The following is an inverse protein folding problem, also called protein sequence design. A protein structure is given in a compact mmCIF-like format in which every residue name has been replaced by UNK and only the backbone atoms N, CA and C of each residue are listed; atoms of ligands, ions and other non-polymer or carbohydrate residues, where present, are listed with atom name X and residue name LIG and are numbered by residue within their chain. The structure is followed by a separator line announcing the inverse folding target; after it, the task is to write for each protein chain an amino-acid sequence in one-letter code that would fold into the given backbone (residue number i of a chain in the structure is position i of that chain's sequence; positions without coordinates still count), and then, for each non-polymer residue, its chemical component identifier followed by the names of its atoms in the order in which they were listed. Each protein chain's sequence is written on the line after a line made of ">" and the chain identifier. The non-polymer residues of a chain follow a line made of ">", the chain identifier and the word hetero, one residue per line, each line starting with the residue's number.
data_IF_067675691754
#
_entry.id   IF_067675691754
#
_cell.length_a   1.000
_cell.length_b   1.000
_cell.length_c   1.000
_cell.angle_alpha   90.00
_cell.angle_beta   90.00
_cell.angle_gamma   90.00
#
_symmetry.space_group_name_H-M   'P 1'
#
loop_
_entity.id
_entity.type
_entity.pdbx_description
1 polymer ?
#
# COMPACT_ATOMS: atom_id res chain seq x y z
N UNK A 1 -20.35 44.98 82.02
CA UNK A 1 -20.53 44.62 83.50
C UNK A 1 -19.31 45.20 84.75
N UNK A 2 -19.22 46.67 84.46
CA UNK A 2 -19.31 47.29 85.74
C UNK A 2 -18.38 47.01 87.23
N UNK A 3 -17.59 47.39 87.42
CA UNK A 3 -16.71 47.84 88.45
C UNK A 3 -17.18 48.72 89.37
N UNK A 4 -17.83 47.81 90.72
CA UNK A 4 -18.00 48.99 91.71
C UNK A 4 -17.59 48.27 93.37
N UNK A 5 -16.27 49.42 93.25
CA UNK A 5 -15.94 50.17 94.72
C UNK A 5 -16.92 49.83 95.93
N UNK A 6 -16.65 49.14 96.91
CA UNK A 6 -16.59 50.22 98.00
C UNK A 6 -16.05 49.32 99.45
N UNK A 7 -15.25 50.18 100.20
CA UNK A 7 -15.53 50.17 101.75
C UNK A 7 -14.27 49.69 102.65
N UNK A 8 -13.03 50.67 102.35
CA UNK A 8 -12.09 50.82 103.62
C UNK A 8 -12.92 51.02 105.37
N UNK A 9 -12.80 50.02 106.23
CA UNK A 9 -13.08 50.24 107.65
C UNK A 9 -11.98 50.00 108.06
N UNK A 10 -10.97 51.09 108.95
CA UNK A 10 -9.71 50.94 109.43
C UNK A 10 -9.88 50.14 110.85
N UNK A 11 -9.48 48.81 111.23
CA UNK A 11 -9.36 47.93 112.46
C UNK A 11 -8.23 47.80 112.98
N UNK A 12 -7.11 48.54 113.66
CA UNK A 12 -6.36 48.19 114.49
C UNK A 12 -5.22 46.95 114.26
N UNK A 13 -4.04 47.10 113.66
CA UNK A 13 -2.94 46.59 113.52
C UNK A 13 -3.15 45.59 114.55
N UNK A 14 -2.52 44.47 114.81
CA UNK A 14 -2.32 43.48 115.99
C UNK A 14 -0.90 43.37 115.84
N UNK A 15 -0.31 43.44 117.10
CA UNK A 15 1.31 43.76 117.08
C UNK A 15 2.30 42.33 116.35
N UNK A 16 3.59 42.34 116.46
CA UNK A 16 4.59 41.58 116.22
C UNK A 16 4.33 40.02 116.20
N UNK A 17 3.69 39.70 117.63
CA UNK A 17 3.69 38.56 118.52
C UNK A 17 2.28 37.53 117.38
N UNK A 18 1.44 38.48 116.99
CA UNK A 18 0.16 37.78 116.11
C UNK A 18 0.78 37.67 114.49
N UNK A 19 1.14 38.22 113.71
CA UNK A 19 1.97 37.52 112.57
C UNK A 19 2.76 36.39 112.68
N UNK A 20 3.34 35.81 113.74
CA UNK A 20 4.68 34.88 113.86
C UNK A 20 3.70 33.91 114.14
N UNK A 21 1.85 33.94 114.55
CA UNK A 21 1.70 32.62 115.23
C UNK A 21 0.47 32.18 113.70
N UNK A 22 0.03 33.80 113.43
CA UNK A 22 -0.80 33.40 112.37
C UNK A 22 -0.20 32.57 110.77
N UNK A 23 1.11 33.18 110.29
CA UNK A 23 2.15 32.45 109.81
C UNK A 23 2.41 30.86 110.07
N UNK A 24 2.63 30.17 111.48
CA UNK A 24 2.32 29.08 112.06
C UNK A 24 1.20 28.38 111.88
N UNK A 25 -0.19 29.21 111.99
CA UNK A 25 -1.32 28.61 111.99
C UNK A 25 -1.67 28.25 110.76
N UNK A 26 -1.00 28.87 109.81
CA UNK A 26 -1.25 28.47 108.49
C UNK A 26 -0.51 27.31 107.68
N UNK A 27 0.52 26.83 108.55
CA UNK A 27 1.52 25.85 108.52
C UNK A 27 0.59 24.36 109.19
N UNK A 28 0.34 24.63 110.12
CA UNK A 28 -0.39 23.58 110.94
C UNK A 28 -2.16 23.29 110.65
N UNK A 29 -2.96 23.95 110.03
CA UNK A 29 -3.89 23.35 109.31
C UNK A 29 -3.46 23.37 107.41
N UNK A 30 -2.43 22.83 107.09
CA UNK A 30 -2.42 21.85 105.95
C UNK A 30 -3.06 20.66 106.22
N UNK A 31 -4.28 20.35 105.53
CA UNK A 31 -4.50 19.28 105.95
C UNK A 31 -3.42 17.78 105.86
N UNK A 32 -3.28 17.32 106.85
CA UNK A 32 -2.24 15.91 106.77
C UNK A 32 -2.47 14.81 105.54
N UNK A 33 -1.90 15.15 104.11
CA UNK A 33 -2.31 14.87 103.11
C UNK A 33 -2.08 13.65 103.31
N UNK A 34 -3.40 12.68 103.34
CA UNK A 34 -3.06 11.39 103.87
C UNK A 34 -1.97 10.97 102.54
N UNK A 35 -0.17 10.48 103.15
CA UNK A 35 0.72 10.58 102.71
C UNK A 35 0.39 8.82 101.84
N UNK A 36 -0.55 7.92 102.17
CA UNK A 36 -1.34 6.70 101.81
C UNK A 36 -2.07 6.96 100.66
N UNK A 37 -3.20 8.00 100.41
CA UNK A 37 -3.43 8.60 99.37
C UNK A 37 -2.30 8.80 98.42
N UNK A 38 -1.29 9.80 98.42
CA UNK A 38 -0.32 9.95 97.36
C UNK A 38 0.12 8.80 96.36
N UNK A 39 0.91 7.78 97.75
CA UNK A 39 1.43 6.62 97.28
C UNK A 39 0.58 5.71 96.59
N UNK A 40 -0.90 5.29 97.28
CA UNK A 40 -1.78 4.96 96.16
C UNK A 40 -1.64 5.43 94.56
N UNK A 41 -2.13 6.85 94.50
CA UNK A 41 -2.56 7.60 93.29
C UNK A 41 -0.90 7.40 92.55
N UNK A 42 0.32 7.54 92.97
CA UNK A 42 1.64 7.29 92.18
C UNK A 42 1.65 6.00 92.12
N UNK A 43 1.48 4.81 92.40
CA UNK A 43 1.14 3.81 92.15
C UNK A 43 0.47 2.74 91.08
N UNK A 44 -0.90 4.19 91.65
CA UNK A 44 -1.83 3.33 90.07
C UNK A 44 -1.57 4.43 88.81
N UNK A 45 -1.07 5.70 88.94
CA UNK A 45 -0.23 6.16 87.90
C UNK A 45 0.71 4.92 87.12
N UNK A 46 1.75 4.35 88.11
CA UNK A 46 3.18 3.50 87.51
C UNK A 46 2.55 2.35 86.67
N UNK A 47 1.29 1.64 87.33
CA UNK A 47 0.77 0.90 87.12
C UNK A 47 0.05 0.62 85.49
N UNK A 48 -0.32 1.80 85.19
CA UNK A 48 -1.11 2.53 84.14
C UNK A 48 0.20 2.65 83.16
N UNK A 49 0.97 3.49 83.71
CA UNK A 49 2.34 3.72 82.54
C UNK A 49 2.79 2.04 82.28
N UNK A 50 3.16 1.41 82.89
CA UNK A 50 3.75 0.35 82.56
C UNK A 50 2.48 -0.68 81.81
N UNK A 51 1.43 -0.44 82.06
CA UNK A 51 0.33 -1.52 80.90
C UNK A 51 0.72 -0.57 79.49
N UNK A 52 0.34 1.15 79.37
CA UNK A 52 0.57 1.75 78.52
C UNK A 52 1.63 1.25 77.27
N UNK A 53 3.19 1.14 78.08
CA UNK A 53 4.45 0.95 77.77
C UNK A 53 4.21 -0.53 77.37
N UNK A 54 3.74 -1.24 78.02
CA UNK A 54 3.70 -3.02 77.21
C UNK A 54 2.56 -2.82 76.14
N UNK A 55 1.50 -2.35 76.38
CA UNK A 55 0.53 -2.04 75.04
C UNK A 55 0.90 -1.30 73.45
N UNK A 56 2.40 -0.43 74.05
CA UNK A 56 3.34 0.69 73.01
C UNK A 56 3.79 -0.96 72.24
N UNK A 57 4.63 -1.70 73.24
CA UNK A 57 5.51 -2.85 72.60
C UNK A 57 5.09 -3.81 71.83
N UNK A 58 3.28 -4.18 72.40
CA UNK A 58 3.17 -5.29 71.23
C UNK A 58 2.75 -4.72 70.47
N UNK A 59 2.16 -3.47 70.13
CA UNK A 59 1.88 -2.85 69.08
C UNK A 59 3.33 -2.93 67.40
N UNK A 60 3.59 -2.24 68.57
CA UNK A 60 5.31 -2.08 67.78
C UNK A 60 5.65 -3.36 67.47
N UNK A 61 6.04 -4.38 67.95
CA UNK A 61 6.20 -5.53 67.50
C UNK A 61 5.34 -6.22 66.33
N UNK A 62 3.89 -5.96 66.18
CA UNK A 62 2.79 -6.40 65.45
C UNK A 62 3.24 -5.66 64.17
N UNK A 63 3.46 -4.40 64.19
CA UNK A 63 3.54 -3.90 62.87
C UNK A 63 4.80 -3.66 62.07
N UNK A 64 5.94 -4.03 63.44
CA UNK A 64 7.25 -4.61 62.16
C UNK A 64 7.03 -5.81 61.78
N UNK A 65 6.05 -6.42 62.37
CA UNK A 65 6.35 -8.13 61.70
C UNK A 65 5.23 -8.08 60.09
N UNK A 66 4.40 -7.03 60.24
CA UNK A 66 3.84 -6.49 59.17
C UNK A 66 4.34 -6.15 57.99
N UNK A 67 4.90 -5.03 58.29
CA UNK A 67 6.09 -3.94 57.96
C UNK A 67 7.30 -5.07 57.02
N UNK A 68 7.47 -6.36 57.33
CA UNK A 68 8.47 -7.00 57.43
C UNK A 68 7.88 -7.86 56.25
N UNK A 69 6.92 -8.39 56.59
CA UNK A 69 5.86 -9.53 55.44
C UNK A 69 5.80 -8.49 54.08
N UNK A 70 5.13 -7.09 54.07
CA UNK A 70 5.09 -6.65 53.25
C UNK A 70 6.02 -6.14 51.87
N UNK A 71 7.30 -6.33 53.14
CA UNK A 71 8.59 -5.78 52.29
C UNK A 71 9.10 -6.88 50.98
N UNK A 72 8.64 -8.12 51.99
CA UNK A 72 8.64 -9.56 51.16
C UNK A 72 7.85 -9.64 50.16
N UNK A 73 6.93 -9.15 50.62
CA UNK A 73 5.67 -9.32 49.19
C UNK A 73 6.20 -8.14 48.04
N UNK A 74 6.26 -7.09 48.43
CA UNK A 74 6.95 -6.09 47.58
C UNK A 74 7.87 -6.49 46.78
N UNK A 75 9.10 -7.40 47.27
CA UNK A 75 10.56 -8.08 46.30
C UNK A 75 10.17 -9.08 45.89
N UNK A 76 8.84 -9.79 45.99
CA UNK A 76 8.30 -11.01 45.38
C UNK A 76 7.53 -10.43 44.16
N UNK A 77 6.95 -9.62 44.25
CA UNK A 77 6.35 -8.47 42.97
C UNK A 77 7.06 -8.12 42.13
N UNK A 78 8.08 -7.43 42.36
CA UNK A 78 9.29 -6.98 42.13
C UNK A 78 10.18 -7.68 40.68
N UNK A 79 10.18 -9.15 41.61
CA UNK A 79 11.19 -9.84 40.54
C UNK A 79 9.83 -10.50 39.53
N UNK A 80 8.37 -10.61 40.21
CA UNK A 80 7.50 -11.40 38.89
C UNK A 80 7.45 -10.06 37.91
N UNK A 81 7.46 -8.64 38.29
CA UNK A 81 7.19 -7.66 37.19
C UNK A 81 8.24 -8.01 36.30
N UNK A 82 9.51 -8.08 36.73
CA UNK A 82 10.86 -7.93 36.09
C UNK A 82 10.61 -9.13 34.48
N UNK A 83 10.12 -10.80 35.49
CA UNK A 83 9.85 -11.65 34.83
C UNK A 83 9.06 -11.35 33.58
N UNK A 84 7.86 -10.78 33.56
CA UNK A 84 6.86 -10.61 32.86
C UNK A 84 7.29 -9.38 32.01
N UNK A 85 8.28 -8.57 32.30
CA UNK A 85 9.00 -7.44 31.30
C UNK A 85 9.83 -8.16 30.55
N UNK A 86 10.90 -9.01 30.87
CA UNK A 86 11.60 -9.68 29.80
C UNK A 86 10.88 -10.33 29.55
N UNK A 87 9.84 -11.16 29.31
CA UNK A 87 8.59 -12.14 28.48
C UNK A 87 7.92 -11.23 27.25
N UNK A 88 7.49 -10.19 28.04
CA UNK A 88 6.89 -9.14 27.31
C UNK A 88 7.93 -8.85 25.84
N UNK A 89 9.21 -8.10 26.33
CA UNK A 89 10.48 -8.05 25.65
C UNK A 89 10.34 -8.88 24.35
N UNK A 90 10.65 -10.22 24.85
CA UNK A 90 11.04 -11.56 23.73
C UNK A 90 9.53 -11.80 23.24
N UNK A 91 8.33 -11.76 23.61
CA UNK A 91 7.29 -11.36 22.43
C UNK A 91 6.78 -10.25 21.65
N UNK A 92 7.26 -9.00 21.72
CA UNK A 92 7.43 -8.01 21.17
C UNK A 92 8.38 -8.06 20.07
N UNK A 93 10.20 -9.07 20.26
CA UNK A 93 10.79 -9.27 19.53
C UNK A 93 10.36 -10.29 18.32
N UNK A 94 9.60 -11.02 18.88
CA UNK A 94 9.51 -12.34 18.12
C UNK A 94 8.05 -11.58 17.18
N UNK A 95 7.20 -11.17 17.98
CA UNK A 95 5.99 -10.66 16.81
C UNK A 95 6.23 -9.30 15.71
N UNK A 96 7.49 -8.98 16.15
CA UNK A 96 8.36 -7.56 14.67
C UNK A 96 8.91 -8.77 13.63
N UNK A 97 9.34 -9.66 14.31
CA UNK A 97 9.94 -10.78 13.51
C UNK A 97 8.87 -11.25 12.66
N UNK A 98 7.93 -11.83 12.65
CA UNK A 98 6.70 -12.84 12.63
C UNK A 98 6.27 -11.28 11.52
N UNK A 99 5.67 -10.00 11.65
CA UNK A 99 5.71 -8.85 11.22
C UNK A 99 6.44 -8.52 10.05
N UNK A 100 7.84 -8.73 10.06
CA UNK A 100 8.76 -8.53 8.61
C UNK A 100 8.73 -9.66 8.09
N UNK A 101 8.24 -11.24 8.70
CA UNK A 101 8.38 -12.01 7.69
C UNK A 101 7.18 -12.14 6.68
N UNK A 102 6.04 -11.51 6.94
CA UNK A 102 4.39 -11.24 6.61
C UNK A 102 4.97 -10.30 5.29
N UNK A 103 5.43 -9.26 5.81
CA UNK A 103 5.79 -8.54 4.74
C UNK A 103 6.47 -8.45 3.51
N UNK A 104 7.94 -9.27 3.95
CA UNK A 104 8.23 -10.35 2.56
C UNK A 104 7.20 -10.95 1.63
N UNK A 105 6.58 -11.80 2.35
CA UNK A 105 5.64 -12.33 1.62
C UNK A 105 4.53 -11.81 0.99
N UNK A 106 3.97 -10.73 1.70
CA UNK A 106 3.11 -9.68 1.26
C UNK A 106 3.50 -9.46 -0.92
N UNK A 107 4.92 -8.80 -0.39
CA UNK A 107 5.83 -8.15 -1.31
C UNK A 107 5.89 -8.82 -2.78
N UNK A 108 5.88 -10.49 -2.23
CA UNK A 108 6.10 -11.07 -3.65
C UNK A 108 5.07 -11.80 -3.99
N UNK A 109 4.01 -11.84 -3.09
CA UNK A 109 2.50 -12.09 -3.57
C UNK A 109 2.07 -10.79 -4.77
N UNK A 110 2.77 -9.52 -4.29
CA UNK A 110 2.72 -8.98 -5.22
C UNK A 110 3.29 -8.53 -6.87
N UNK A 111 4.70 -9.26 -6.29
CA UNK A 111 5.11 -9.33 -7.34
C UNK A 111 4.27 -10.47 -8.43
N UNK A 112 4.06 -11.22 -7.77
CA UNK A 112 3.19 -12.34 -8.81
C UNK A 112 1.73 -12.19 -9.60
N UNK A 113 1.47 -11.79 -8.52
CA UNK A 113 -0.10 -10.25 -9.06
C UNK A 113 0.28 -9.50 -10.83
N UNK A 114 1.83 -8.79 -10.81
CA UNK A 114 1.85 -8.08 -11.57
C UNK A 114 2.77 -8.81 -12.56
N UNK A 115 3.41 -9.81 -12.66
CA UNK A 115 3.89 -10.79 -13.50
C UNK A 115 2.45 -11.35 -14.15
N UNK A 116 1.31 -12.06 -13.25
CA UNK A 116 0.18 -12.31 -14.04
C UNK A 116 -0.32 -11.54 -15.01
N UNK A 117 -0.87 -10.27 -14.33
CA UNK A 117 -1.63 -9.38 -14.77
C UNK A 117 -0.63 -9.27 -16.55
N UNK A 118 1.03 -8.57 -16.32
CA UNK A 118 1.67 -9.16 -17.88
C UNK A 118 1.57 -9.84 -18.55
N UNK A 119 1.31 -11.57 -17.93
CA UNK A 119 1.17 -12.39 -18.72
C UNK A 119 -0.20 -12.58 -19.69
N UNK A 120 -1.29 -11.78 -18.47
CA UNK A 120 -2.47 -11.94 -18.93
C UNK A 120 -2.53 -10.72 -20.12
N UNK A 121 -1.59 -9.81 -19.89
CA UNK A 121 -2.44 -8.69 -21.49
C UNK A 121 -1.02 -9.47 -22.61
N UNK A 122 -0.30 -9.70 -22.23
CA UNK A 122 0.84 -10.94 -23.59
C UNK A 122 0.14 -11.89 -24.19
N UNK A 123 -1.25 -12.81 -23.57
CA UNK A 123 -2.06 -13.66 -23.84
C UNK A 123 -3.07 -12.90 -25.00
N UNK A 124 -3.50 -11.55 -24.45
CA UNK A 124 -4.80 -10.90 -24.73
C UNK A 124 -4.24 -10.49 -26.37
N UNK A 125 -2.83 -9.87 -26.07
CA UNK A 125 -2.12 -9.19 -27.21
C UNK A 125 -1.83 -10.09 -28.39
N UNK A 126 -1.42 -12.26 -27.98
CA UNK A 126 -1.05 -12.85 -28.93
C UNK A 126 -2.60 -13.55 -29.22
N UNK A 127 -3.60 -13.40 -28.40
CA UNK A 127 -5.04 -14.01 -28.96
C UNK A 127 -5.45 -12.71 -30.49
N UNK A 128 -4.94 -11.15 -30.04
CA UNK A 128 -5.66 -10.33 -31.24
C UNK A 128 -4.40 -10.96 -32.07
N UNK A 129 -3.55 -10.81 -32.20
CA UNK A 129 -2.51 -10.70 -33.42
C UNK A 129 -2.90 -12.47 -34.04
N UNK A 130 -3.28 -13.63 -33.43
CA UNK A 130 -3.83 -14.70 -34.05
C UNK A 130 -5.12 -14.71 -34.64
N UNK A 131 -5.81 -13.98 -34.42
CA UNK A 131 -6.98 -13.70 -34.97
C UNK A 131 -7.08 -12.80 -36.31
N UNK A 132 -6.07 -11.76 -36.12
CA UNK A 132 -5.43 -11.00 -37.47
C UNK A 132 -4.95 -11.78 -38.71
N UNK A 133 -3.83 -12.62 -38.17
CA UNK A 133 -3.65 -14.01 -39.00
C UNK A 133 -4.35 -14.18 -39.88
N UNK A 134 -5.47 -14.89 -39.07
CA UNK A 134 -6.78 -15.85 -39.12
C UNK A 134 -7.66 -14.96 -40.51
N UNK A 135 -7.55 -13.91 -40.15
CA UNK A 135 -8.19 -13.19 -41.15
C UNK A 135 -7.72 -12.96 -42.26
N UNK A 136 -6.12 -12.55 -42.12
CA UNK A 136 -4.98 -12.64 -43.45
C UNK A 136 -4.84 -13.79 -44.47
N UNK A 137 -5.18 -15.12 -43.78
CA UNK A 137 -4.84 -16.04 -44.57
C UNK A 137 -6.18 -16.65 -45.25
N UNK A 138 -7.55 -16.19 -44.80
CA UNK A 138 -8.61 -16.07 -45.23
C UNK A 138 -8.33 -15.35 -46.61
N UNK A 139 -8.01 -14.11 -46.36
CA UNK A 139 -8.03 -13.10 -47.47
C UNK A 139 -6.88 -13.67 -48.70
N UNK A 140 -5.93 -14.65 -48.47
CA UNK A 140 -5.01 -14.94 -49.02
C UNK A 140 -5.40 -16.22 -50.12
N UNK A 141 -6.27 -16.68 -49.15
CA UNK A 141 -7.28 -17.94 -49.66
C UNK A 141 -7.97 -17.54 -50.82
N UNK A 142 -8.96 -16.45 -50.76
CA UNK A 142 -9.92 -16.11 -51.73
C UNK A 142 -9.16 -15.52 -53.18
N UNK A 143 -7.68 -14.00 -52.61
CA UNK A 143 -6.97 -14.34 -54.08
C UNK A 143 -6.20 -15.06 -54.48
N UNK A 144 -6.10 -16.59 -53.59
CA UNK A 144 -5.65 -17.62 -54.51
C UNK A 144 -6.77 -18.63 -55.34
N UNK A 145 -8.00 -18.53 -55.17
CA UNK A 145 -9.45 -19.51 -55.64
C UNK A 145 -9.49 -18.45 -56.75
N UNK A 146 -9.36 -17.17 -56.53
CA UNK A 146 -9.39 -16.01 -57.94
C UNK A 146 -8.77 -15.97 -58.78
N UNK A 147 -7.40 -16.26 -58.50
CA UNK A 147 -5.90 -16.69 -59.84
C UNK A 147 -5.84 -17.63 -60.52
N UNK A 148 -6.45 -19.06 -59.75
CA UNK A 148 -6.76 -19.97 -60.35
C UNK A 148 -8.38 -20.32 -61.01
N UNK A 149 -8.99 -19.36 -60.61
CA UNK A 149 -10.14 -19.16 -61.82
C UNK A 149 -9.45 -18.64 -63.26
N UNK A 150 -9.05 -17.27 -62.95
CA UNK A 150 -8.51 -16.80 -64.20
C UNK A 150 -7.24 -17.25 -65.29
N UNK A 151 -6.51 -18.45 -63.82
CA UNK A 151 -5.85 -19.33 -65.27
C UNK A 151 -6.70 -20.73 -65.87
N UNK A 152 -7.42 -21.02 -65.22
CA UNK A 152 -8.10 -21.47 -65.92
C UNK A 152 -8.97 -20.94 -66.48
N UNK A 153 -9.63 -19.80 -67.21
CA UNK A 153 -10.24 -18.98 -68.14
C UNK A 153 -9.19 -18.80 -69.40
N UNK A 154 -7.97 -18.31 -69.31
CA UNK A 154 -6.98 -17.87 -69.78
C UNK A 154 -6.76 -19.35 -70.63
N UNK A 155 -6.44 -20.27 -69.74
CA UNK A 155 -5.85 -22.30 -70.23
C UNK A 155 -6.65 -22.51 -71.16
N UNK A 156 -8.44 -22.39 -70.93
CA UNK A 156 -9.60 -23.11 -71.50
C UNK A 156 -9.15 -22.26 -73.21
N UNK A 157 -9.42 -20.45 -73.26
CA UNK A 157 -8.78 -19.81 -74.13
C UNK A 157 -7.91 -19.81 -75.15
N UNK A 158 -6.71 -20.28 -74.48
CA UNK A 158 -5.44 -20.42 -75.04
C UNK A 158 -5.53 -22.45 -76.11
N UNK A 159 -6.49 -22.79 -75.21
CA UNK A 159 -6.61 -24.23 -75.84
C UNK A 159 -8.05 -24.23 -77.12
N UNK A 160 -8.65 -23.31 -76.92
CA UNK A 160 -9.70 -22.60 -78.09
C UNK A 160 -9.28 -21.57 -79.01
N UNK A 161 -8.39 -21.12 -79.16
CA UNK A 161 -7.54 -20.14 -79.90
C UNK A 161 -7.09 -21.03 -81.05
N UNK A 162 -6.86 -22.82 -80.88
CA UNK A 162 -6.26 -23.00 -82.52
C UNK A 162 -7.76 -23.42 -83.23
N UNK A 163 -8.71 -23.02 -82.69
CA UNK A 163 -10.17 -22.91 -84.25
C UNK A 163 -10.28 -21.59 -83.92
N UNK A 164 -10.04 -20.92 -84.67
CA UNK A 164 -10.74 -19.46 -85.25
C UNK A 164 -12.10 -19.74 -85.61
N UNK A 165 -12.96 -18.58 -84.19
CA UNK A 165 -14.12 -18.91 -84.59
C UNK A 165 -14.75 -17.42 -84.13
N UNK A 166 -15.73 -16.96 -84.08
CA UNK A 166 -16.43 -15.21 -84.59
C UNK A 166 -16.49 -14.98 -82.75
N UNK A 167 -16.40 -16.24 -81.82
CA UNK A 167 -16.78 -16.07 -80.58
C UNK A 167 -15.38 -15.91 -80.20
N UNK A 168 -14.19 -16.43 -80.72
CA UNK A 168 -12.92 -16.16 -79.70
C UNK A 168 -12.31 -14.78 -79.52
N UNK A 169 -12.65 -13.61 -80.51
CA UNK A 169 -12.04 -12.35 -80.08
C UNK A 169 -13.37 -12.17 -78.99
N UNK A 170 -14.87 -11.88 -78.98
CA UNK A 170 -15.69 -11.07 -77.64
C UNK A 170 -15.14 -11.89 -76.48
N UNK A 171 -14.70 -12.96 -76.86
CA UNK A 171 -13.80 -14.17 -75.38
C UNK A 171 -12.44 -12.89 -74.94
N UNK A 172 -11.85 -12.89 -75.99
CA UNK A 172 -10.36 -12.15 -75.77
C UNK A 172 -10.60 -11.00 -75.19
N UNK A 173 -11.63 -10.31 -75.65
CA UNK A 173 -12.11 -9.00 -75.21
C UNK A 173 -12.63 -9.01 -73.67
N UNK A 174 -13.49 -10.24 -73.46
CA UNK A 174 -13.92 -10.26 -72.10
C UNK A 174 -12.40 -10.81 -71.09
N UNK A 175 -11.86 -11.37 -71.20
CA UNK A 175 -10.36 -11.80 -70.27
C UNK A 175 -9.64 -10.56 -70.22
N UNK A 176 -9.63 -9.85 -71.63
CA UNK A 176 -8.67 -8.53 -71.11
C UNK A 176 -9.18 -7.21 -70.58
N UNK A 177 -10.65 -7.09 -70.45
CA UNK A 177 -11.51 -6.28 -69.52
C UNK A 177 -11.41 -6.72 -68.05
N UNK A 178 -11.41 -8.05 -67.78
CA UNK A 178 -11.37 -8.87 -66.52
C UNK A 178 -9.70 -8.81 -65.95
N UNK A 179 -8.41 -8.66 -66.90
CA UNK A 179 -7.67 -8.38 -66.70
C UNK A 179 -7.39 -6.66 -66.41
N UNK A 180 -7.53 -6.05 -66.98
CA UNK A 180 -7.61 -4.22 -66.83
C UNK A 180 -8.44 -4.38 -65.64
N UNK A 181 -9.96 -4.24 -65.09
CA UNK A 181 -10.35 -4.36 -63.82
C UNK A 181 -9.65 -5.03 -62.85
N UNK A 182 -8.66 -5.69 -62.87
CA UNK A 182 -8.19 -6.45 -61.88
C UNK A 182 -6.51 -5.74 -61.67
N UNK A 183 -6.24 -5.09 -62.90
CA UNK A 183 -4.65 -3.99 -62.54
C UNK A 183 -5.27 -2.91 -62.12
N UNK A 184 -6.56 -2.13 -62.27
CA UNK A 184 -7.18 -1.13 -61.43
C UNK A 184 -7.31 -1.63 -59.94
N UNK A 185 -7.51 -2.40 -59.79
CA UNK A 185 -7.56 -2.84 -58.28
C UNK A 185 -6.64 -3.02 -57.80
N UNK A 186 -5.38 -3.38 -58.10
CA UNK A 186 -4.12 -3.64 -57.84
C UNK A 186 -3.42 -2.81 -57.72
N UNK A 187 -3.41 -1.48 -58.80
CA UNK A 187 -3.32 -0.16 -58.41
C UNK A 187 -3.72 0.41 -57.22
N UNK A 188 -5.00 0.58 -57.55
CA UNK A 188 -5.68 1.23 -56.28
C UNK A 188 -5.04 0.61 -54.92
N UNK A 189 -5.42 -0.14 -54.80
CA UNK A 189 -4.04 -1.20 -53.35
C UNK A 189 -2.79 -0.62 -53.46
N UNK A 190 -2.29 -0.73 -54.51
CA UNK A 190 -0.82 -0.54 -54.16
C UNK A 190 -0.37 1.29 -53.92
N UNK A 191 -1.18 2.16 -54.19
CA UNK A 191 -1.42 3.72 -54.24
C UNK A 191 -2.46 3.54 -51.86
N UNK A 192 -2.99 2.74 -52.19
CA UNK A 192 -3.00 2.96 -50.27
C UNK A 192 -2.53 2.61 -49.56
N UNK A 193 -1.34 1.29 -50.09
CA UNK A 193 -0.15 1.34 -49.10
C UNK A 193 0.81 2.45 -49.29
N UNK A 194 1.44 2.76 -50.36
CA UNK A 194 2.11 4.08 -50.55
C UNK A 194 1.61 5.07 -49.74
N UNK A 195 0.46 5.40 -50.01
CA UNK A 195 -0.21 6.38 -48.96
C UNK A 195 -0.41 6.55 -47.27
N UNK A 196 -0.68 4.80 -47.31
CA UNK A 196 0.33 4.23 -45.35
C UNK A 196 0.76 4.45 -45.07
N UNK A 197 2.54 4.17 -46.32
CA UNK A 197 3.55 4.11 -46.04
C UNK A 197 4.64 5.53 -45.76
N UNK A 198 3.74 6.50 -46.75
CA UNK A 198 3.90 7.78 -46.44
C UNK A 198 3.79 8.16 -44.75
N UNK A 199 2.29 8.34 -44.96
CA UNK A 199 1.85 8.77 -43.33
C UNK A 199 2.49 8.31 -42.60
N UNK A 200 3.09 7.37 -42.15
CA UNK A 200 4.02 6.43 -41.36
C UNK A 200 5.58 7.11 -41.33
N UNK A 201 5.79 7.33 -42.64
CA UNK A 201 7.13 8.39 -42.54
C UNK A 201 6.83 9.54 -41.96
N UNK A 202 5.98 9.96 -42.39
CA UNK A 202 5.49 11.79 -41.92
C UNK A 202 5.28 11.27 -40.26
N UNK A 203 5.20 10.14 -39.64
CA UNK A 203 4.41 10.41 -38.09
C UNK A 203 5.51 10.05 -37.12
N UNK A 204 6.51 9.93 -37.88
CA UNK A 204 8.26 9.93 -37.23
C UNK A 204 8.90 11.17 -36.63
N UNK A 205 8.24 11.68 -35.75
CA UNK A 205 9.35 12.69 -34.94
C UNK A 205 10.10 12.12 -34.26
N UNK A 206 11.59 12.66 -34.74
CA UNK A 206 13.26 12.15 -34.77
C UNK A 206 13.63 11.90 -33.39
N UNK A 207 13.02 11.26 -32.38
CA UNK A 207 13.58 10.78 -31.32
C UNK A 207 13.80 9.15 -30.87
N UNK A 208 14.57 9.23 -31.22
CA UNK A 208 15.46 7.21 -30.81
C UNK A 208 14.72 6.13 -31.38
N UNK A 209 15.31 6.47 -32.62
CA UNK A 209 15.30 5.15 -33.01
C UNK A 209 16.71 4.28 -33.17
N UNK A 210 16.07 3.01 -32.72
CA UNK A 210 17.16 1.60 -32.75
C UNK A 210 17.87 1.64 -33.85
N UNK A 211 18.98 0.86 -33.51
CA UNK A 211 19.40 0.58 -34.89
C UNK A 211 19.25 -0.93 -35.53
N UNK A 212 18.55 -1.58 -35.08
CA UNK A 212 17.32 -2.77 -35.41
C UNK A 212 16.54 -1.88 -36.14
N UNK A 213 15.47 -0.99 -36.01
CA UNK A 213 14.50 -0.36 -36.55
C UNK A 213 14.86 0.12 -37.91
N UNK A 214 16.43 0.81 -38.00
CA UNK A 214 16.87 1.25 -39.22
C UNK A 214 17.04 0.13 -40.29
N UNK A 215 17.05 -1.08 -39.88
CA UNK A 215 16.76 -2.00 -41.05
C UNK A 215 16.06 -2.03 -41.70
N UNK A 216 14.93 -2.35 -40.67
CA UNK A 216 13.22 -2.60 -41.57
C UNK A 216 13.05 -1.38 -41.94
N UNK A 217 13.35 -0.01 -41.56
CA UNK A 217 12.70 1.08 -42.49
C UNK A 217 13.49 1.29 -44.24
N UNK A 218 14.50 0.91 -44.10
CA UNK A 218 15.49 0.81 -45.13
C UNK A 218 14.86 -0.68 -46.09
N UNK A 219 14.64 -1.61 -45.85
CA UNK A 219 13.69 -3.05 -46.48
C UNK A 219 12.22 -2.37 -47.11
N UNK A 220 11.48 -1.15 -45.77
CA UNK A 220 10.07 -0.91 -46.65
C UNK A 220 10.21 0.51 -47.76
N UNK A 221 11.23 0.86 -47.38
CA UNK A 221 11.44 2.44 -48.26
C UNK A 221 11.87 1.17 -49.85
N UNK A 222 12.96 0.92 -49.63
CA UNK A 222 13.13 -0.26 -51.12
C UNK A 222 11.69 -0.57 -51.46
N UNK A 223 11.09 -1.30 -51.20
CA UNK A 223 9.74 -1.56 -51.32
C UNK A 223 8.73 -0.37 -51.90
N UNK A 224 8.77 0.52 -51.55
CA UNK A 224 8.19 1.95 -51.89
C UNK A 224 8.45 2.54 -52.86
N UNK A 225 9.87 2.68 -53.05
CA UNK A 225 10.83 2.90 -54.64
C UNK A 225 10.22 1.57 -55.65
N UNK A 226 10.08 0.67 -55.63
CA UNK A 226 9.98 -0.52 -56.42
C UNK A 226 8.46 -0.22 -57.10
N UNK A 227 7.41 -0.12 -55.84
CA UNK A 227 6.06 0.03 -56.05
C UNK A 227 5.57 1.73 -56.92
N UNK A 228 6.34 2.39 -57.04
CA UNK A 228 6.60 3.41 -57.09
C UNK A 228 7.00 3.51 -59.06
N UNK A 229 7.94 3.00 -58.91
CA UNK A 229 8.75 2.42 -60.02
C UNK A 229 7.63 1.58 -61.12
N UNK A 230 6.97 0.58 -60.72
CA UNK A 230 5.74 -0.17 -61.31
C UNK A 230 4.44 0.58 -61.69
N UNK A 231 3.61 1.66 -60.81
CA UNK A 231 2.98 2.13 -60.94
C UNK A 231 3.60 3.71 -61.96
N UNK A 232 4.50 4.12 -62.10
CA UNK A 232 4.74 5.23 -62.64
C UNK A 232 5.36 5.14 -64.20
N UNK A 233 5.29 3.55 -64.43
CA UNK A 233 5.58 3.08 -65.61
C UNK A 233 4.94 3.59 -66.69
N UNK A 234 5.84 4.79 -67.72
CA UNK A 234 4.57 4.87 -68.40
C UNK A 234 5.15 3.96 -69.79
N UNK A 235 5.62 3.05 -69.87
CA UNK A 235 5.24 2.26 -71.14
C UNK A 235 4.16 1.53 -70.88
N UNK A 236 3.98 1.03 -69.06
CA UNK A 236 3.07 0.06 -68.91
C UNK A 236 1.67 1.02 -68.80
N UNK A 237 1.99 2.41 -68.69
CA UNK A 237 0.24 3.18 -68.87
C UNK A 237 -0.20 3.50 -70.57
N UNK A 238 0.93 3.43 -71.13
CA UNK A 238 0.82 3.70 -73.04
C UNK A 238 0.25 2.23 -73.02
N UNK A 239 0.56 1.08 -72.59
CA UNK A 239 0.18 -0.23 -72.90
C UNK A 239 -0.85 -0.56 -72.44
N UNK A 240 -2.07 0.37 -71.30
CA UNK A 240 -3.05 0.14 -70.62
C UNK A 240 -4.15 1.53 -71.68
N UNK A 241 -3.54 2.23 -71.81
CA UNK A 241 -4.35 3.42 -72.72
C UNK A 241 -4.97 2.39 -73.95
N UNK A 242 -3.80 2.11 -74.75
CA UNK A 242 -4.25 0.91 -75.66
C UNK A 242 -5.43 -0.33 -75.74
N UNK A 243 -4.73 -0.47 -74.38
CA UNK A 243 -6.27 -2.34 -73.64
C UNK A 243 -7.34 -1.32 -73.78
N UNK A 244 -7.72 -0.42 -73.14
CA UNK A 244 -8.81 0.50 -73.21
C UNK A 244 -9.36 1.05 -73.94
N UNK A 245 -8.30 1.20 -74.83
CA UNK A 245 -8.97 1.68 -76.13
C UNK A 245 -9.49 0.51 -77.17
N UNK A 246 -8.96 -0.27 -77.29
CA UNK A 246 -9.66 -1.55 -77.63
C UNK A 246 -10.75 -2.06 -77.02
N UNK A 247 -10.83 -1.90 -75.80
CA UNK A 247 -11.86 -2.24 -75.32
C UNK A 247 -13.50 -1.31 -75.51
N UNK A 248 -13.14 -0.03 -76.04
CA UNK A 248 -14.31 0.82 -76.07
C UNK A 248 -14.32 1.17 -77.64
N UNK A 249 -13.85 -0.27 -78.45
CA UNK A 249 -14.25 -0.02 -80.15
C UNK A 249 -15.64 -0.98 -80.01
#
# INVERSE_FOLDING_TARGET
>A
MAVSIDNTLSQSGPGPKARLLRGLARHASAPVRSHWNELSLTQAVVSRLRLERDRWRTTAQVQERQLLSSERDFKLQERTVAVLEERNAALCAGHNEDVSASDKLFTRLQDVIDKHEKLVDQLNESVRTATRLKKSDRAKGKVWQRNLRLKATLQLYTSHATVASANTEASLMEALALANERIEELEGKGELLLQALQKQNDSYDIAEISIEEEHDTAKLLEAEIAFREVLEDETFKEQKEYWEDLLAE
#
